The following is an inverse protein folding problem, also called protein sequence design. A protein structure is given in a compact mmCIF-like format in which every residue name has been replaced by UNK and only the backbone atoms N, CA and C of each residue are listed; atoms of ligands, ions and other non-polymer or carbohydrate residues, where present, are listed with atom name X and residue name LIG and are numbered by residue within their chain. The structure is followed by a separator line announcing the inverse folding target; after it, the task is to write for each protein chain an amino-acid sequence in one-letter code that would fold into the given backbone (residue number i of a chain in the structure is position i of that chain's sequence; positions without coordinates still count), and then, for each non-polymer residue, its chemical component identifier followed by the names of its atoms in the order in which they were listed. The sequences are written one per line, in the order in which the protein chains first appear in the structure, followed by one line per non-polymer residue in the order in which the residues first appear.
data_IF_326084991567
#
_entry.id   IF_326084991567
#
_cell.length_a   1.000
_cell.length_b   1.000
_cell.length_c   1.000
_cell.angle_alpha   90.00
_cell.angle_beta   90.00
_cell.angle_gamma   90.00
#
_symmetry.space_group_name_H-M   'P 1'
#
loop_
_entity.id
_entity.type
_entity.pdbx_description
1 polymer ?
#
# COMPACT_ATOMS: atom_id res chain seq x y z
N UNK A 1 16.26 16.33 2.50
CA UNK A 1 15.96 14.61 3.43
C UNK A 1 14.51 15.62 4.05
N UNK A 2 14.06 14.60 3.19
CA UNK A 2 12.11 14.70 3.64
C UNK A 2 12.07 14.23 4.62
N UNK A 3 11.74 15.40 5.31
CA UNK A 3 11.02 15.01 6.99
C UNK A 3 9.45 15.13 7.15
N UNK A 4 8.73 14.97 8.27
CA UNK A 4 7.47 15.14 8.29
C UNK A 4 6.95 16.14 7.48
N UNK A 5 7.22 17.18 7.94
CA UNK A 5 6.15 18.40 7.19
C UNK A 5 6.77 18.78 5.69
N UNK A 6 7.57 18.31 4.88
CA UNK A 6 7.37 17.78 3.45
C UNK A 6 6.65 16.80 3.09
N UNK A 7 6.67 15.85 3.81
CA UNK A 7 5.95 14.60 3.68
C UNK A 7 4.16 15.13 3.78
N UNK A 8 3.68 16.06 4.93
CA UNK A 8 2.71 16.52 4.82
C UNK A 8 2.77 17.55 3.83
N UNK A 9 3.53 18.06 3.53
CA UNK A 9 3.08 18.79 1.94
C UNK A 9 2.85 18.37 0.96
N UNK A 10 3.48 17.13 0.43
CA UNK A 10 3.71 16.29 -0.53
C UNK A 10 1.49 15.48 -0.60
N UNK A 11 1.11 15.34 0.72
CA UNK A 11 -0.12 14.51 0.74
C UNK A 11 -1.03 15.74 0.18
N UNK A 12 -1.07 17.45 0.76
CA UNK A 12 -1.70 18.27 0.84
C UNK A 12 -1.71 18.88 -0.37
N UNK A 13 -0.79 19.05 -1.34
CA UNK A 13 -0.65 19.26 -2.68
C UNK A 13 -1.53 17.92 -3.37
N UNK A 14 -1.58 16.79 -3.31
CA UNK A 14 -2.10 15.70 -4.45
C UNK A 14 -3.23 15.87 -3.69
N UNK A 15 -3.45 15.76 -2.51
CA UNK A 15 -5.33 15.96 -2.53
C UNK A 15 -5.79 17.36 -3.01
N UNK A 16 -5.20 18.42 -3.22
CA UNK A 16 -5.40 20.05 -3.91
C UNK A 16 -5.76 19.51 -5.27
N UNK A 17 -4.76 18.34 -5.49
CA UNK A 17 -4.81 18.61 -7.30
C UNK A 17 -6.54 17.75 -7.60
N UNK A 18 -7.15 16.89 -6.90
CA UNK A 18 -8.27 16.05 -6.87
C UNK A 18 -8.26 15.14 -7.86
N UNK A 19 -7.09 14.58 -8.14
CA UNK A 19 -6.93 12.92 -8.34
C UNK A 19 -6.78 12.35 -7.07
N UNK A 20 -7.60 11.54 -7.48
CA UNK A 20 -8.01 10.60 -6.14
C UNK A 20 -7.19 9.21 -6.49
N UNK A 21 -6.78 9.06 -7.30
CA UNK A 21 -6.60 7.62 -7.84
C UNK A 21 -5.76 7.29 -6.39
N UNK A 22 -5.50 5.95 -6.38
CA UNK A 22 -4.59 4.98 -5.80
C UNK A 22 -3.05 5.13 -6.04
N UNK A 23 -2.70 5.08 -7.50
CA UNK A 23 -1.46 5.18 -7.86
C UNK A 23 -1.25 6.67 -8.34
N UNK A 24 -1.54 7.86 -7.50
CA UNK A 24 -1.29 9.03 -7.45
C UNK A 24 -0.96 9.59 -6.27
N UNK A 25 -1.30 8.93 -5.17
CA UNK A 25 -0.44 8.77 -3.74
C UNK A 25 1.04 7.71 -3.58
N UNK A 26 0.77 6.94 -4.52
CA UNK A 26 1.80 5.70 -4.92
C UNK A 26 2.93 6.56 -4.98
N UNK A 27 2.58 7.16 -6.99
CA UNK A 27 4.03 7.73 -7.18
C UNK A 27 4.31 9.13 -6.80
N UNK A 28 3.41 10.07 -6.38
CA UNK A 28 3.98 11.21 -5.42
C UNK A 28 3.82 11.38 -4.24
N UNK A 29 3.28 10.24 -3.54
CA UNK A 29 3.49 10.81 -1.89
C UNK A 29 4.32 9.60 -1.09
N UNK A 30 4.14 8.68 -1.40
CA UNK A 30 3.91 7.41 -0.48
C UNK A 30 5.43 6.73 -1.05
N UNK A 31 5.94 6.42 -2.16
CA UNK A 31 7.58 5.74 -2.74
C UNK A 31 8.44 7.01 -2.25
N UNK A 32 8.22 8.14 -2.71
CA UNK A 32 9.25 9.61 -2.41
C UNK A 32 9.11 9.18 -0.74
N UNK A 33 8.52 9.08 -0.33
CA UNK A 33 8.65 8.98 1.33
C UNK A 33 9.57 7.64 1.57
N UNK A 34 8.99 6.59 1.36
CA UNK A 34 9.55 5.47 1.87
C UNK A 34 11.05 5.51 1.25
N UNK A 35 11.40 6.09 -0.07
CA UNK A 35 12.74 6.07 -0.17
C UNK A 35 13.58 7.35 0.39
N UNK A 36 13.19 8.27 1.02
CA UNK A 36 13.84 8.83 1.99
C UNK A 36 14.23 8.37 3.31
N UNK A 37 13.24 7.53 3.88
CA UNK A 37 13.26 6.88 5.32
C UNK A 37 14.21 5.60 5.53
N UNK A 38 14.21 4.95 3.91
CA UNK A 38 14.83 3.80 3.69
C UNK A 38 15.73 3.75 2.75
N UNK A 39 16.62 4.71 2.64
CA UNK A 39 18.09 4.65 2.06
C UNK A 39 18.72 3.61 1.62
N UNK A 40 18.66 2.55 2.56
CA UNK A 40 19.48 1.53 2.11
C UNK A 40 18.32 -0.02 1.58
N UNK A 41 17.14 0.44 0.98
CA UNK A 41 16.37 -0.06 0.38
C UNK A 41 15.78 0.35 -0.83
N UNK A 42 15.46 -1.00 -1.85
CA UNK A 42 15.00 -0.41 -3.31
C UNK A 42 13.69 -0.47 -2.64
N UNK A 43 12.67 0.64 -3.41
CA UNK A 43 11.54 0.96 -3.17
C UNK A 43 10.57 0.56 -4.71
N UNK A 44 10.53 -0.45 -5.28
CA UNK A 44 9.99 -0.58 -6.68
C UNK A 44 8.69 -0.64 -6.16
N UNK A 45 7.95 -0.25 -7.42
CA UNK A 45 6.28 -0.40 -8.21
C UNK A 45 6.00 -1.92 -8.82
N UNK A 46 5.43 -2.41 -7.99
CA UNK A 46 5.08 -3.62 -8.74
C UNK A 46 3.67 -4.28 -8.92
N UNK A 47 2.97 -2.89 -8.54
CA UNK A 47 1.53 -3.40 -9.01
C UNK A 47 0.89 -3.95 -10.97
N UNK A 48 1.89 -3.52 -11.67
CA UNK A 48 1.85 -4.03 -12.49
C UNK A 48 2.62 -5.65 -13.12
N UNK A 49 1.62 -6.53 -13.44
CA UNK A 49 1.68 -7.76 -13.35
C UNK A 49 2.59 -8.03 -15.14
N UNK A 50 3.22 -8.60 -15.66
CA UNK A 50 3.89 -8.93 -17.10
C UNK A 50 4.31 -10.33 -16.83
N UNK A 51 3.56 -10.98 -17.98
CA UNK A 51 3.91 -12.30 -18.44
C UNK A 51 5.50 -12.99 -18.59
N UNK A 52 6.28 -13.64 -17.67
CA UNK A 52 7.79 -13.47 -18.22
C UNK A 52 7.78 -15.28 -17.29
N UNK A 53 9.11 -15.94 -17.86
CA UNK A 53 9.77 -17.16 -17.09
C UNK A 53 10.85 -16.60 -16.27
N UNK A 54 11.19 -15.10 -16.28
CA UNK A 54 12.44 -15.23 -15.89
C UNK A 54 11.84 -14.65 -14.01
N UNK A 55 10.87 -14.09 -14.21
CA UNK A 55 10.11 -13.43 -12.79
C UNK A 55 9.18 -14.60 -11.85
N UNK A 56 9.04 -14.95 -10.45
CA UNK A 56 8.01 -15.35 -9.93
C UNK A 56 7.89 -14.51 -9.02
N UNK A 57 6.44 -13.75 -8.94
CA UNK A 57 5.55 -12.99 -8.24
C UNK A 57 5.41 -13.93 -6.87
N UNK A 58 5.40 -14.95 -6.78
CA UNK A 58 5.19 -16.09 -6.02
C UNK A 58 5.60 -15.74 -4.64
N UNK A 59 7.23 -15.32 -5.06
CA UNK A 59 8.11 -14.82 -4.06
C UNK A 59 7.51 -13.88 -2.88
N UNK A 60 7.12 -12.61 -3.55
CA UNK A 60 6.44 -11.94 -2.66
C UNK A 60 4.94 -11.28 -2.93
N UNK A 61 4.47 -11.25 -3.81
CA UNK A 61 3.04 -11.61 -4.27
C UNK A 61 2.32 -12.89 -3.49
N UNK A 62 1.41 -12.52 -2.70
CA UNK A 62 0.21 -13.43 -2.11
C UNK A 62 -0.75 -14.26 -3.32
N UNK A 63 -1.11 -15.17 -3.23
CA UNK A 63 -1.95 -15.57 -4.00
C UNK A 63 -3.61 -15.87 -3.56
N UNK A 64 -4.28 -16.21 -4.36
CA UNK A 64 -5.92 -16.44 -4.48
C UNK A 64 -6.81 -17.00 -5.50
N UNK A 65 -7.41 -18.22 -5.20
CA UNK A 65 -8.32 -18.70 -6.19
C UNK A 65 -8.95 -18.22 -6.71
N UNK A 66 -9.16 -18.09 -7.77
CA UNK A 66 -10.49 -17.70 -8.73
C UNK A 66 -10.65 -18.89 -9.89
N UNK A 67 -12.08 -18.81 -9.96
CA UNK A 67 -12.37 -20.02 -11.25
C UNK A 67 -11.77 -21.45 -10.47
N UNK A 68 -11.15 -21.92 -9.61
CA UNK A 68 -10.46 -22.96 -9.38
C UNK A 68 -8.59 -23.01 -10.30
N UNK A 69 -8.47 -21.55 -10.34
CA UNK A 69 -7.20 -21.30 -11.12
C UNK A 69 -6.52 -20.14 -10.11
N UNK A 70 -5.13 -20.61 -9.82
CA UNK A 70 -4.30 -19.84 -8.50
C UNK A 70 -3.99 -18.95 -9.41
N UNK A 71 -4.35 -17.24 -9.17
CA UNK A 71 -3.82 -16.33 -9.25
C UNK A 71 -3.10 -15.27 -8.32
N UNK A 72 -2.14 -14.65 -8.86
CA UNK A 72 -0.96 -13.68 -7.59
C UNK A 72 -1.55 -12.18 -7.55
N UNK A 73 -1.57 -12.10 -6.56
CA UNK A 73 -2.38 -11.05 -6.07
C UNK A 73 -1.32 -9.99 -5.83
N UNK A 74 -0.59 -8.74 -6.91
CA UNK A 74 -0.30 -8.18 -6.55
C UNK A 74 -0.34 -7.06 -5.39
N UNK A 75 0.80 -6.06 -4.85
CA UNK A 75 1.02 -5.57 -4.32
C UNK A 75 1.18 -3.96 -4.77
N UNK A 76 1.32 -2.98 -4.17
CA UNK A 76 1.46 -1.37 -5.12
C UNK A 76 2.88 -1.41 -5.52
N UNK A 77 3.78 -1.61 -4.15
CA UNK A 77 5.04 -1.63 -4.03
C UNK A 77 5.86 -2.78 -3.47
N UNK A 78 7.09 -3.02 -3.70
CA UNK A 78 7.71 -3.98 -2.76
C UNK A 78 9.19 -3.27 -2.32
N UNK A 79 9.56 -3.83 -1.21
CA UNK A 79 10.65 -3.23 -0.82
C UNK A 79 11.64 -4.49 -0.18
N UNK A 80 12.79 -4.13 -0.56
CA UNK A 80 13.75 -5.31 -1.04
C UNK A 80 15.42 -4.58 -0.75
N UNK A 81 15.98 -5.39 0.04
CA UNK A 81 17.38 -5.15 -0.69
C UNK A 81 17.91 -5.95 -1.99
N UNK A 82 18.37 -5.74 -2.62
CA UNK A 82 18.96 -6.19 -3.82
C UNK A 82 17.82 -6.23 -5.06
N UNK A 83 16.73 -5.59 -5.10
CA UNK A 83 16.01 -6.00 -6.05
C UNK A 83 16.39 -6.23 -7.36
N UNK A 84 16.22 -7.34 -8.22
CA UNK A 84 16.19 -7.65 -9.27
C UNK A 84 15.14 -8.60 -9.53
N UNK A 85 14.80 -7.91 -10.90
CA UNK A 85 13.30 -8.61 -11.77
C UNK A 85 13.81 -9.78 -12.09
N UNK A 86 14.59 -10.70 -12.46
CA UNK A 86 15.61 -11.66 -12.67
C UNK A 86 15.80 -12.61 -11.47
N UNK A 87 14.34 -12.30 -10.49
CA UNK A 87 14.52 -13.04 -9.15
C UNK A 87 14.55 -14.29 -8.98
N UNK A 88 14.04 -15.21 -9.93
CA UNK A 88 14.87 -16.68 -9.94
C UNK A 88 15.79 -17.69 -10.29
N UNK A 89 16.87 -16.45 -10.60
CA UNK A 89 18.19 -16.46 -10.78
C UNK A 89 19.16 -15.63 -9.89
N UNK A 90 18.45 -14.74 -8.87
CA UNK A 90 18.89 -13.65 -8.34
C UNK A 90 18.46 -13.86 -6.91
N UNK A 91 18.83 -13.19 -6.18
CA UNK A 91 18.59 -13.48 -4.56
C UNK A 91 18.00 -11.99 -3.74
N UNK A 92 17.06 -11.89 -3.99
CA UNK A 92 16.29 -10.94 -3.71
C UNK A 92 15.74 -10.70 -2.23
N UNK A 93 16.54 -10.25 -1.34
CA UNK A 93 16.19 -9.70 0.05
C UNK A 93 15.02 -9.53 0.05
N UNK A 94 13.75 -10.10 0.06
CA UNK A 94 11.74 -9.00 0.66
C UNK A 94 12.09 -8.95 1.98
N UNK A 95 11.74 -6.98 2.48
CA UNK A 95 11.52 -6.73 3.42
C UNK A 95 10.03 -6.51 3.88
N UNK A 96 9.49 -6.28 2.84
CA UNK A 96 7.96 -6.17 3.07
C UNK A 96 7.29 -6.15 1.63
N UNK A 97 5.90 -6.04 1.51
CA UNK A 97 5.41 -5.08 0.47
C UNK A 97 4.45 -4.02 1.30
N UNK A 98 3.84 -2.87 0.08
CA UNK A 98 3.17 -2.03 0.79
C UNK A 98 1.66 -2.50 -0.05
N UNK A 99 0.68 -2.10 0.51
CA UNK A 99 -0.50 -2.10 -0.26
C UNK A 99 -1.08 -0.47 0.11
N UNK A 100 -1.24 0.04 -0.58
CA UNK A 100 -1.78 1.43 -0.51
C UNK A 100 -3.71 1.49 -0.82
N UNK A 101 -3.96 2.75 -0.25
CA UNK A 101 -5.45 3.24 -0.63
C UNK A 101 -5.51 4.38 -0.91
N UNK A 102 -6.96 4.84 -1.29
CA UNK A 102 -6.94 6.39 -1.29
C UNK A 102 -7.63 6.86 -0.16
N UNK A 103 -6.86 7.62 0.15
CA UNK A 103 -7.11 8.14 1.38
C UNK A 103 -8.97 9.14 1.12
N UNK A 104 -9.36 9.15 0.15
CA UNK A 104 -10.87 9.35 -0.33
C UNK A 104 -11.42 8.23 -0.60
N UNK A 105 -11.31 7.44 -1.81
CA UNK A 105 -12.16 6.96 -2.20
C UNK A 105 -12.27 5.43 -1.38
N UNK A 106 -11.38 4.59 -0.62
CA UNK A 106 -10.81 3.84 0.17
C UNK A 106 -10.33 3.48 1.06
N UNK A 107 -10.89 4.69 2.40
CA UNK A 107 -9.86 5.65 3.49
C UNK A 107 -9.84 4.26 4.62
N UNK A 108 -8.89 4.34 5.13
CA UNK A 108 -8.35 3.29 6.46
C UNK A 108 -8.64 4.39 7.29
N UNK A 109 -8.09 5.99 7.93
CA UNK A 109 -7.77 6.59 8.35
C UNK A 109 -9.24 6.86 9.09
N UNK A 110 -8.96 7.29 10.20
CA UNK A 110 -10.67 7.54 10.98
C UNK A 110 -11.07 5.71 11.24
N UNK A 111 -10.97 4.49 10.81
CA UNK A 111 -11.79 3.34 10.97
C UNK A 111 -10.56 2.39 11.96
N UNK A 112 -11.40 1.33 12.72
CA UNK A 112 -10.86 0.29 13.39
C UNK A 112 -10.40 -0.55 12.28
N UNK A 113 -9.14 -1.41 12.55
CA UNK A 113 -8.45 -2.01 11.69
C UNK A 113 -9.32 -3.31 11.05
N UNK A 114 -10.49 -3.83 11.56
CA UNK A 114 -11.30 -5.01 11.90
C UNK A 114 -12.24 -4.22 10.57
N UNK A 115 -12.37 -2.92 10.23
CA UNK A 115 -13.43 -2.27 9.38
C UNK A 115 -12.66 -2.04 8.03
N UNK A 116 -11.91 -2.61 7.59
CA UNK A 116 -10.97 -2.16 6.48
C UNK A 116 -11.53 -3.06 5.45
N UNK A 117 -11.55 -2.29 4.11
CA UNK A 117 -12.23 -2.88 3.72
C UNK A 117 -11.20 -3.80 2.30
N UNK A 118 -10.29 -3.79 2.61
CA UNK A 118 -8.73 -4.45 1.45
C UNK A 118 -8.08 -5.43 2.50
N UNK A 119 -8.65 -6.08 3.34
CA UNK A 119 -8.14 -6.91 4.50
C UNK A 119 -7.71 -8.17 4.11
N UNK A 120 -8.43 -8.71 3.10
CA UNK A 120 -8.68 -9.84 1.85
C UNK A 120 -7.29 -9.26 0.98
N UNK A 121 -6.84 -8.45 0.73
CA UNK A 121 -5.60 -8.48 0.03
C UNK A 121 -4.66 -8.23 0.59
N UNK A 122 -4.60 -7.91 2.25
CA UNK A 122 -3.34 -7.84 3.33
C UNK A 122 -3.38 -9.05 3.45
N UNK A 123 -4.27 -9.71 3.70
CA UNK A 123 -4.46 -11.48 3.65
C UNK A 123 -3.55 -11.90 2.58
N UNK A 124 -3.77 -11.77 1.80
CA UNK A 124 -3.11 -11.90 0.70
C UNK A 124 -1.67 -11.76 0.29
N UNK A 125 -1.15 -11.15 1.03
CA UNK A 125 0.35 -10.57 0.54
C UNK A 125 0.65 -11.32 1.60
N UNK A 126 0.32 -11.33 2.96
CA UNK A 126 0.55 -11.95 4.21
C UNK A 126 1.18 -13.98 3.53
N UNK A 127 0.73 -14.43 2.48
CA UNK A 127 0.81 -15.61 2.63
C UNK A 127 1.20 -15.81 0.98
N UNK A 128 3.05 -14.34 0.82
CA UNK A 128 3.59 -15.05 -0.09
C UNK A 128 4.45 -15.84 0.37
N UNK A 129 5.93 -16.53 -0.51
CA UNK A 129 6.51 -17.70 -0.28
C UNK A 129 7.34 -16.72 0.65
N UNK A 130 8.01 -15.84 0.46
CA UNK A 130 9.69 -15.64 0.94
C UNK A 130 8.91 -13.96 1.31
N UNK A 131 8.08 -13.48 1.69
CA UNK A 131 7.29 -12.52 2.44
C UNK A 131 6.20 -12.49 3.43
N UNK A 132 6.28 -12.41 4.71
CA UNK A 132 5.15 -12.51 5.62
C UNK A 132 4.87 -10.80 6.18
N UNK A 133 5.19 -10.02 5.34
CA UNK A 133 5.03 -8.35 6.10
C UNK A 133 4.75 -7.85 4.93
N UNK A 134 3.30 -7.16 5.98
CA UNK A 134 2.65 -6.06 4.52
C UNK A 134 2.30 -4.69 5.18
N UNK A 135 2.67 -3.43 4.74
CA UNK A 135 2.19 -2.09 4.82
C UNK A 135 1.18 -2.01 4.68
N UNK A 136 -0.01 -1.54 5.57
CA UNK A 136 -1.25 -1.09 4.90
C UNK A 136 -1.07 0.64 5.11
N UNK A 137 -1.61 1.48 3.54
CA UNK A 137 -1.57 3.25 4.10
C UNK A 137 -2.01 3.60 3.19
N UNK A 138 -3.27 4.27 3.37
CA UNK A 138 -4.13 5.71 2.48
C UNK A 138 -3.15 6.82 2.59
N UNK A 139 -1.46 7.03 3.20
CA UNK A 139 -0.42 7.80 3.20
C UNK A 139 -1.27 9.05 4.32
N UNK A 140 -2.16 8.76 5.53
CA UNK A 140 -2.61 9.14 6.34
C UNK A 140 -2.32 8.47 7.39
N UNK A 141 -3.42 7.08 7.65
CA UNK A 141 -2.75 6.50 8.67
C UNK A 141 -2.28 5.03 8.11
N UNK A 142 -1.14 4.25 8.70
CA UNK A 142 0.26 3.22 8.38
C UNK A 142 -0.50 1.98 9.63
N UNK A 143 -0.59 0.76 8.80
CA UNK A 143 -0.43 -0.60 9.72
C UNK A 143 0.11 -1.53 9.18
N UNK A 144 0.70 -1.87 10.17
CA UNK A 144 1.84 -2.83 10.20
C UNK A 144 1.58 -4.09 10.49
N UNK A 145 1.54 -5.29 9.49
CA UNK A 145 1.27 -6.54 9.89
C UNK A 145 2.40 -7.48 9.43
N UNK A 146 2.39 -8.48 10.11
CA UNK A 146 3.07 -9.90 9.87
C UNK A 146 2.93 -10.72 10.55
N UNK A 147 2.80 -11.85 9.31
CA UNK A 147 2.03 -13.32 9.09
C UNK A 147 1.15 -13.84 9.33
N UNK A 148 0.20 -13.04 9.83
CA UNK A 148 -1.16 -12.98 10.63
C UNK A 148 -2.13 -11.60 10.32
N UNK A 149 -3.54 -11.64 9.96
CA UNK A 149 -4.07 -10.00 9.96
C UNK A 149 -4.20 -9.52 11.25
N UNK A 150 -3.39 -10.10 11.87
CA UNK A 150 -3.01 -8.99 13.33
C UNK A 150 -1.98 -7.72 13.02
N UNK A 151 -2.12 -6.48 13.06
CA UNK A 151 -1.07 -5.19 13.45
C UNK A 151 -0.04 -5.66 14.58
N UNK A 152 1.26 -5.45 14.10
CA UNK A 152 2.09 -5.79 15.20
C UNK A 152 2.04 -4.35 16.06
N UNK A 153 1.90 -3.64 15.72
CA UNK A 153 1.74 -2.05 16.95
C UNK A 153 0.55 -1.73 16.33
N UNK A 154 0.21 -0.94 17.20
CA UNK A 154 -1.05 0.13 17.29
C UNK A 154 -0.79 1.13 15.88
N UNK A 155 -1.94 1.23 14.50
CA UNK A 155 -1.91 2.33 13.73
C UNK A 155 -1.53 3.02 13.63
N UNK A 156 -0.13 3.78 13.12
CA UNK A 156 0.31 5.22 12.95
C UNK A 156 -0.65 6.35 12.36
N UNK A 157 -1.34 7.17 13.30
CA UNK A 157 -2.01 8.06 12.00
C UNK A 157 -1.20 9.25 12.30
N UNK A 158 -0.28 9.37 10.85
CA UNK A 158 0.29 10.99 10.91
C UNK A 158 -0.56 12.14 10.31
N UNK A 159 -2.00 12.42 11.00
CA UNK A 159 -2.86 13.86 10.77
C UNK A 159 -4.08 13.20 10.68
N UNK A 160 -4.65 14.30 10.96
CA UNK A 160 -6.38 14.86 10.95
C UNK A 160 -6.51 15.04 9.55
N UNK A 161 -7.58 14.00 9.09
CA UNK A 161 -7.90 14.21 7.54
C UNK A 161 -9.21 15.10 7.46
N UNK A 162 -8.77 16.37 8.03
CA UNK A 162 -9.62 17.83 8.06
C UNK A 162 -10.84 17.61 6.79
N UNK A 163 -10.68 16.73 5.47
CA UNK A 163 -11.29 17.21 4.56
C UNK A 163 -12.71 16.13 4.31
N UNK A 164 -12.84 15.60 5.36
CA UNK A 164 -14.75 15.30 5.64
C UNK A 164 -15.45 15.65 6.48
N UNK A 165 -16.12 17.01 6.28
CA UNK A 165 -17.33 16.73 6.02
C UNK A 165 -17.71 18.41 5.61
N UNK A 166 -17.49 18.91 4.37
CA UNK A 166 -17.72 20.03 4.04
C UNK A 166 -18.76 20.06 2.73
N UNK A 167 -19.02 18.86 2.42
CA UNK A 167 -20.43 18.73 1.38
C UNK A 167 -21.12 17.48 1.58
N UNK A 168 -22.79 17.33 2.36
CA UNK A 168 -23.31 16.74 1.80
C UNK A 168 -24.83 17.16 2.86
N UNK A 169 -24.68 18.70 3.44
CA UNK A 169 -26.08 19.57 3.70
C UNK A 169 -27.29 19.27 3.04
N UNK A 170 -26.81 19.01 1.57
CA UNK A 170 -27.94 19.44 0.34
C UNK A 170 -27.84 18.43 -0.20
N UNK A 171 -28.19 16.87 0.00
CA UNK A 171 -28.94 15.89 -0.14
C UNK A 171 -30.13 15.25 0.16
N UNK A 172 -30.98 15.96 0.77
CA UNK A 172 -32.07 16.01 1.32
C UNK A 172 -33.01 16.85 0.67
N UNK A 173 -33.41 16.17 -0.22
CA UNK A 173 -35.03 16.96 -0.98
C UNK A 173 -34.91 17.05 -2.46
N UNK A 174 -35.04 15.35 -3.04
CA UNK A 174 -35.03 15.35 -4.52
C UNK A 174 -36.55 14.41 -4.38
N UNK A 175 -37.47 14.67 -4.61
CA UNK A 175 -39.39 14.02 -4.21
C UNK A 175 -38.75 12.29 -3.75
#
# INVERSE_FOLDING_TARGET
MLNYEEYKLLMNRQLKKKDVRERVFQDNVIRPFLQVLLTDYDIEPVDVKINSSEHDYTQYCGTYVKNGIEITATPDLCISDNWNWENRKNIVNYKCVVEIKSPILDPITGFEPSKYRCLEEVKRHLNAKKNSKVILTDGITWTFYERELNPIIASICLGNLDYRLKSNSNRKKLV
#
